data_IF_136839796442
#
_entry.id   IF_136839796442
#
_cell.length_a   1.000
_cell.length_b   1.000
_cell.length_c   1.000
_cell.angle_alpha   90.00
_cell.angle_beta   90.00
_cell.angle_gamma   90.00
#
_symmetry.space_group_name_H-M   'P 1'
#
loop_
_entity.id
_entity.type
_entity.pdbx_description
1 polymer ?
#
# COMPACT_ATOMS: atom_id res chain seq x y z
N UNK A 1 3.38 -11.76 7.49
CA UNK A 1 2.67 -10.87 7.38
C UNK A 1 2.95 -10.41 5.77
N UNK A 2 1.56 -10.22 5.47
CA UNK A 2 0.95 -9.43 4.27
C UNK A 2 0.32 -8.25 4.56
N UNK A 3 1.60 -6.93 4.02
CA UNK A 3 1.44 -5.80 3.75
C UNK A 3 0.22 -5.57 2.83
N UNK A 4 -0.40 -4.17 3.30
CA UNK A 4 -1.33 -3.60 2.46
C UNK A 4 -1.02 -2.33 1.63
N UNK A 5 -0.92 -1.82 0.75
CA UNK A 5 -0.91 -0.42 -0.04
C UNK A 5 -1.63 0.02 -0.33
N UNK A 6 -3.35 1.02 -0.39
CA UNK A 6 -4.16 1.34 -1.26
C UNK A 6 -3.26 2.49 -2.20
N UNK A 7 -3.50 2.82 -3.11
CA UNK A 7 -2.62 3.60 -4.13
C UNK A 7 -3.72 4.34 -4.79
N UNK A 8 -4.30 5.43 -4.27
CA UNK A 8 -5.39 6.68 -5.62
C UNK A 8 -4.85 7.03 -6.42
N UNK A 9 -5.59 6.53 -7.32
CA UNK A 9 -4.36 7.02 -8.81
C UNK A 9 -4.83 8.25 -9.25
N UNK A 10 -5.56 8.92 -8.80
CA UNK A 10 -6.95 9.86 -9.31
C UNK A 10 -6.84 10.22 -10.92
N UNK A 11 -6.46 9.20 -12.03
CA UNK A 11 -6.68 9.25 -13.06
C UNK A 11 -7.28 7.68 -13.74
N UNK A 12 -8.57 7.46 -14.02
CA UNK A 12 -9.02 6.87 -14.82
C UNK A 12 -8.32 6.46 -15.92
N UNK A 13 -7.83 6.81 -16.60
CA UNK A 13 -7.39 6.30 -18.02
C UNK A 13 -5.72 5.88 -17.21
N UNK A 14 -5.26 5.83 -16.78
CA UNK A 14 -3.69 5.34 -16.32
C UNK A 14 -4.19 3.77 -15.59
N UNK A 15 -5.28 4.22 -15.09
CA UNK A 15 -6.13 2.58 -14.14
C UNK A 15 -6.20 1.71 -15.52
N UNK A 16 -6.93 2.20 -16.53
CA UNK A 16 -7.35 1.52 -17.58
C UNK A 16 -5.93 0.42 -18.61
N UNK A 17 -4.81 1.83 -18.59
CA UNK A 17 -3.75 1.24 -19.40
C UNK A 17 -3.11 0.06 -18.83
N UNK A 18 -2.84 0.27 -17.60
CA UNK A 18 -2.43 -0.63 -16.39
C UNK A 18 -3.24 -1.63 -16.54
N UNK A 19 -4.31 -2.07 -16.51
CA UNK A 19 -4.98 -3.12 -16.37
C UNK A 19 -4.81 -3.90 -17.82
N UNK A 20 -5.13 -3.43 -19.16
CA UNK A 20 -4.64 -3.85 -20.49
C UNK A 20 -3.43 -4.32 -20.59
N UNK A 21 -2.55 -3.71 -19.50
CA UNK A 21 -1.29 -4.48 -20.18
C UNK A 21 -1.18 -5.57 -19.16
N UNK A 22 -1.80 -5.36 -18.30
CA UNK A 22 -1.83 -7.30 -16.87
C UNK A 22 -2.13 -7.50 -17.70
N UNK A 23 -3.44 -7.84 -18.56
CA UNK A 23 -4.08 -8.90 -19.13
C UNK A 23 -3.00 -9.35 -20.41
N UNK A 24 -2.62 -8.45 -21.20
CA UNK A 24 -1.40 -8.56 -22.23
C UNK A 24 -0.46 -9.44 -22.15
N UNK A 25 0.33 -9.20 -20.54
CA UNK A 25 1.34 -10.46 -20.08
C UNK A 25 0.87 -10.98 -19.09
N UNK A 26 -0.70 -11.22 -19.20
CA UNK A 26 -0.67 -12.36 -18.67
C UNK A 26 -0.93 -12.32 -16.80
N UNK A 27 -0.55 -11.06 -16.50
CA UNK A 27 -0.38 -11.09 -14.89
C UNK A 27 -1.26 -10.06 -14.29
N UNK A 28 -1.75 -10.14 -13.08
CA UNK A 28 -2.68 -9.17 -12.20
C UNK A 28 -1.82 -7.97 -12.19
N UNK A 29 -2.94 -7.14 -11.97
CA UNK A 29 -2.76 -5.42 -11.61
C UNK A 29 -1.67 -5.47 -10.64
N UNK A 30 -2.09 -6.36 -9.76
CA UNK A 30 -1.03 -6.13 -8.19
C UNK A 30 0.78 -6.48 -8.76
N UNK A 31 0.72 -7.97 -9.75
CA UNK A 31 1.98 -8.11 -10.23
C UNK A 31 2.50 -7.02 -10.86
N UNK A 32 2.18 -6.34 -12.07
CA UNK A 32 2.53 -5.55 -12.43
C UNK A 32 2.91 -3.87 -11.75
N UNK A 33 2.17 -3.99 -10.89
CA UNK A 33 2.20 -2.38 -10.16
C UNK A 33 3.66 -2.79 -9.16
N UNK A 34 3.87 -4.16 -8.44
CA UNK A 34 4.90 -4.59 -7.76
C UNK A 34 6.23 -4.47 -8.34
N UNK A 35 6.50 -5.14 -9.33
CA UNK A 35 7.31 -4.62 -10.35
C UNK A 35 7.64 -3.60 -10.88
N UNK A 36 6.89 -2.68 -11.61
CA UNK A 36 7.44 -1.46 -11.72
C UNK A 36 7.83 -0.70 -10.61
N UNK A 37 7.22 -0.61 -9.33
CA UNK A 37 7.38 -0.37 -8.70
C UNK A 37 9.48 -0.53 -7.96
N UNK A 38 9.52 -2.10 -8.05
CA UNK A 38 10.79 -2.66 -7.62
C UNK A 38 11.80 -1.72 -9.02
N UNK A 39 11.44 -2.08 -10.29
CA UNK A 39 12.32 -1.13 -11.16
C UNK A 39 12.52 -0.09 -11.01
N UNK A 40 11.13 0.89 -10.41
CA UNK A 40 11.61 1.96 -10.31
C UNK A 40 12.38 2.88 -8.91
N UNK A 41 12.29 1.86 -7.69
CA UNK A 41 13.50 1.93 -7.15
C UNK A 41 14.66 1.31 -7.24
N UNK A 42 15.05 0.41 -8.00
CA UNK A 42 16.23 0.04 -8.13
C UNK A 42 16.72 0.86 -9.31
N UNK A 43 16.27 1.72 -10.42
CA UNK A 43 16.96 2.34 -11.22
C UNK A 43 17.29 3.57 -10.46
N UNK A 44 16.95 3.92 -9.50
CA UNK A 44 17.60 5.33 -8.85
C UNK A 44 18.57 4.84 -7.65
N UNK A 45 19.80 5.57 -7.75
CA UNK A 45 20.85 5.60 -6.98
C UNK A 45 20.71 5.86 -5.34
N UNK A 46 20.05 5.21 -4.85
CA UNK A 46 19.69 5.09 -2.96
C UNK A 46 20.50 4.27 -2.67
N UNK A 47 20.81 4.81 -1.13
CA UNK A 47 21.62 3.71 -0.51
C UNK A 47 20.81 2.64 -0.57
N UNK A 48 21.16 1.13 -0.21
CA UNK A 48 20.59 0.03 0.07
C UNK A 48 19.49 0.35 1.17
N UNK A 49 18.52 -0.39 1.04
CA UNK A 49 17.89 -0.07 2.63
C UNK A 49 18.10 -0.99 3.53
N UNK A 50 19.15 -0.69 4.10
CA UNK A 50 19.84 -1.79 5.09
C UNK A 50 19.20 -2.34 6.44
N UNK A 51 18.87 -3.24 7.00
CA UNK A 51 18.21 -4.31 7.60
C UNK A 51 18.09 -3.08 8.73
N UNK A 52 19.28 -2.28 9.17
CA UNK A 52 19.23 -0.94 9.72
C UNK A 52 18.19 0.05 9.93
N UNK A 53 18.10 0.34 8.47
CA UNK A 53 17.10 1.33 7.93
C UNK A 53 15.69 0.93 8.08
N UNK A 54 15.39 -0.48 7.96
CA UNK A 54 14.37 -0.91 8.25
C UNK A 54 13.56 -0.80 9.52
N UNK A 55 14.62 -1.48 10.71
CA UNK A 55 14.94 -1.70 12.17
C UNK A 55 14.35 -0.35 12.81
N UNK A 56 15.14 0.90 12.26
CA UNK A 56 14.75 2.32 12.66
C UNK A 56 13.95 2.40 12.63
N UNK A 57 12.78 2.45 11.23
CA UNK A 57 11.52 3.05 10.62
C UNK A 57 10.83 2.24 11.53
N UNK A 58 10.80 1.48 12.16
CA UNK A 58 9.70 0.13 13.04
C UNK A 58 10.00 1.01 14.39
N UNK A 59 11.17 1.06 14.67
CA UNK A 59 11.20 1.67 15.94
C UNK A 59 10.71 3.10 16.30
N UNK A 60 11.18 3.99 15.16
CA UNK A 60 10.38 5.62 14.49
C UNK A 60 8.82 5.54 14.86
N UNK A 61 8.37 3.95 13.81
CA UNK A 61 6.80 4.08 14.15
C UNK A 61 6.55 3.71 15.25
N UNK A 62 6.92 2.90 16.49
CA UNK A 62 6.80 2.76 17.47
C UNK A 62 6.47 3.64 18.54
N UNK A 63 7.60 5.00 18.08
CA UNK A 63 8.07 6.10 19.11
C UNK A 63 6.74 6.58 18.71
N UNK A 64 6.26 7.02 17.76
CA UNK A 64 5.33 8.32 17.03
C UNK A 64 3.88 7.46 17.30
N UNK A 65 3.73 6.57 17.00
CA UNK A 65 2.60 5.78 16.54
C UNK A 65 2.39 4.63 18.46
N UNK A 66 3.20 4.43 19.08
CA UNK A 66 3.13 3.75 20.23
C UNK A 66 2.12 2.89 19.65
N UNK A 67 1.32 1.96 20.74
CA UNK A 67 0.02 1.52 20.20
C UNK A 67 -0.72 1.75 19.14
N UNK A 68 -1.06 2.83 18.87
CA UNK A 68 -1.64 3.45 17.73
C UNK A 68 -1.21 3.00 16.66
N UNK A 69 -0.53 2.28 16.33
CA UNK A 69 0.07 1.86 15.14
C UNK A 69 -1.61 1.96 14.20
N UNK A 70 -2.54 2.49 13.09
CA UNK A 70 -3.32 2.71 12.49
C UNK A 70 -2.59 0.90 11.55
N UNK A 71 -3.50 -0.21 12.54
CA UNK A 71 -3.38 -1.24 12.12
C UNK A 71 -4.34 -1.74 10.71
N UNK A 72 -3.91 -2.27 9.91
CA UNK A 72 -4.79 -2.90 9.04
C UNK A 72 -6.66 -2.59 9.02
N UNK A 73 -6.87 -2.78 10.19
CA UNK A 73 -8.34 -1.70 10.92
C UNK A 73 -8.27 -0.34 10.62
N UNK A 74 -7.84 0.35 10.17
CA UNK A 74 -8.16 2.00 9.58
C UNK A 74 -9.65 1.71 8.53
N UNK A 75 -9.03 0.67 7.95
CA UNK A 75 -10.35 0.00 6.77
C UNK A 75 -11.71 -0.71 7.67
N UNK A 76 -11.29 -1.51 8.83
CA UNK A 76 -12.56 -2.15 9.58
C UNK A 76 -12.75 -1.23 10.48
N UNK A 77 -12.50 0.20 11.32
CA UNK A 77 -12.62 0.86 12.13
C UNK A 77 -13.73 1.73 10.97
N UNK A 78 -13.54 2.33 9.95
CA UNK A 78 -14.27 3.06 8.75
C UNK A 78 -15.29 2.69 8.45
N UNK A 79 -15.47 0.68 8.42
CA UNK A 79 -16.50 -0.41 8.15
C UNK A 79 -16.80 -0.18 9.04
N UNK A 80 -16.64 -0.44 10.48
CA UNK A 80 -17.77 -0.36 11.74
C UNK A 80 -18.28 1.15 12.05
N UNK A 81 -17.59 1.76 11.41
CA UNK A 81 -18.56 3.08 11.97
C UNK A 81 -19.10 3.66 11.06
N UNK A 82 -19.37 2.74 9.81
CA UNK A 82 -20.22 3.04 8.26
C UNK A 82 -21.76 1.89 8.69
N UNK A 83 -21.53 0.62 9.39
CA UNK A 83 -21.99 0.10 10.00
C UNK A 83 -23.16 0.55 10.85
N UNK A 84 -22.64 1.05 11.81
CA UNK A 84 -23.06 1.45 13.15
C UNK A 84 -24.07 2.85 12.89
N UNK A 85 -23.47 3.54 11.88
CA UNK A 85 -24.91 4.68 11.29
C UNK A 85 -25.98 3.76 10.03
N UNK A 86 -25.50 3.51 9.48
CA UNK A 86 -26.79 2.24 8.84
C UNK A 86 -27.85 1.69 9.54
N UNK A 87 -27.30 1.21 10.66
CA UNK A 87 -28.16 -0.03 11.61
C UNK A 87 -29.03 1.23 12.68
N UNK A 88 -28.89 2.61 12.73
CA UNK A 88 -29.26 3.49 13.58
C UNK A 88 -30.54 4.40 12.83
N UNK A 89 -30.91 3.72 10.91
CA UNK A 89 -31.96 4.64 10.08
C UNK A 89 -32.63 3.30 10.16
#
# INVERSE_FOLDING_TARGET
MSTRLNLDLKDEKLYKVIKIRAVQEGMTVREIVTQALQQWLESRPGRPVTRLAVAMLNEMREKIFGERVLPGHAADFIRQVREERTSRL
#
